data_IF_618206639139
#
_entry.id   IF_618206639139
#
_cell.length_a   1.000
_cell.length_b   1.000
_cell.length_c   1.000
_cell.angle_alpha   90.00
_cell.angle_beta   90.00
_cell.angle_gamma   90.00
#
_symmetry.space_group_name_H-M   'P 1'
#
loop_
_entity.id
_entity.type
_entity.pdbx_description
1 polymer ?
#
# COMPACT_ATOMS: atom_id res chain seq x y z
N UNK A 1 7.75 -10.32 2.12
CA UNK A 1 8.60 -9.99 0.46
C UNK A 1 8.75 -11.00 -0.56
N UNK A 2 7.39 -11.96 -0.69
CA UNK A 2 7.60 -13.26 -1.36
C UNK A 2 7.53 -12.86 -3.09
N UNK A 3 6.44 -11.60 -2.96
CA UNK A 3 6.25 -10.80 -4.50
C UNK A 3 7.17 -9.75 -4.85
N UNK A 4 8.42 -9.33 -3.72
CA UNK A 4 9.36 -7.92 -4.01
C UNK A 4 9.93 -8.92 -4.59
N UNK A 5 10.99 -10.52 -4.25
CA UNK A 5 11.78 -11.12 -4.38
C UNK A 5 11.51 -11.84 -5.78
N UNK A 6 10.08 -11.68 -6.14
CA UNK A 6 9.58 -12.52 -7.65
C UNK A 6 9.35 -11.20 -8.34
N UNK A 7 9.22 -10.20 -8.18
CA UNK A 7 9.33 -9.03 -8.85
C UNK A 7 11.19 -8.81 -9.55
N UNK A 8 11.94 -8.65 -8.16
CA UNK A 8 13.24 -8.48 -8.38
C UNK A 8 13.65 -9.34 -10.11
N UNK A 9 13.55 -10.44 -9.40
CA UNK A 9 13.80 -11.90 -9.99
C UNK A 9 13.85 -11.74 -11.42
N UNK A 10 12.32 -10.52 -11.86
CA UNK A 10 11.74 -10.43 -13.13
C UNK A 10 12.48 -8.79 -13.70
N UNK A 11 13.58 -8.27 -13.05
CA UNK A 11 13.95 -7.10 -13.35
C UNK A 11 13.64 -6.05 -13.30
N UNK A 12 12.33 -6.15 -12.06
CA UNK A 12 11.55 -4.88 -11.51
C UNK A 12 11.98 -4.67 -10.31
N UNK A 13 12.14 -3.06 -10.01
CA UNK A 13 12.40 -2.26 -8.74
C UNK A 13 11.12 -1.89 -8.14
N UNK A 14 11.23 -2.45 -7.06
CA UNK A 14 10.02 -1.39 -6.04
C UNK A 14 10.28 -0.08 -5.98
N UNK A 15 9.25 0.36 -6.12
CA UNK A 15 9.15 2.15 -6.44
C UNK A 15 8.32 2.25 -4.82
N UNK A 16 7.05 2.15 -4.70
CA UNK A 16 6.35 1.83 -3.87
C UNK A 16 5.76 0.81 -3.29
N UNK A 17 5.26 1.05 -1.76
CA UNK A 17 4.97 0.18 -1.12
C UNK A 17 3.69 0.88 -0.23
N UNK A 18 2.30 0.26 -0.40
CA UNK A 18 1.23 0.91 0.69
C UNK A 18 0.40 -0.73 1.54
N UNK A 19 1.02 -0.11 2.57
CA UNK A 19 0.65 -1.49 3.29
C UNK A 19 -0.84 -1.17 4.18
N UNK A 20 -1.30 -2.03 4.34
CA UNK A 20 -3.10 -1.54 4.75
C UNK A 20 -3.19 -2.47 5.83
N UNK A 21 -3.88 -1.98 6.78
CA UNK A 21 -4.43 -2.25 7.81
C UNK A 21 -5.72 -1.77 8.36
N UNK A 22 -6.71 -2.71 8.98
CA UNK A 22 -7.93 -2.36 9.51
C UNK A 22 -8.34 -1.17 10.06
N UNK A 23 -7.85 -1.21 11.18
CA UNK A 23 -7.42 -0.24 12.00
C UNK A 23 -6.06 0.25 12.72
N UNK A 24 -5.78 0.91 13.42
CA UNK A 24 -4.49 1.37 14.02
C UNK A 24 -4.10 -0.18 14.91
N UNK A 25 -4.99 -0.45 15.41
CA UNK A 25 -4.26 -1.82 16.07
C UNK A 25 -4.22 -3.14 15.75
N UNK A 26 -4.28 -3.47 14.32
CA UNK A 26 -4.48 -4.49 13.48
C UNK A 26 -3.18 -4.68 12.65
N UNK A 27 -2.12 -5.47 12.67
CA UNK A 27 -1.32 -6.27 11.68
C UNK A 27 -1.49 -5.50 10.36
N UNK A 28 -0.80 -5.35 9.49
CA UNK A 28 -1.27 -4.98 7.73
C UNK A 28 -1.58 -5.89 7.29
N UNK A 29 -2.79 -6.52 6.61
CA UNK A 29 -3.01 -7.57 6.09
C UNK A 29 -3.25 -7.39 4.14
N UNK A 30 -2.86 -6.62 3.38
CA UNK A 30 -2.79 -6.25 2.37
C UNK A 30 -1.05 -5.74 1.94
N UNK A 31 -0.69 -5.41 1.08
CA UNK A 31 0.45 -4.37 0.45
C UNK A 31 0.06 -4.00 -1.25
N UNK A 32 0.14 -2.78 -1.40
CA UNK A 32 -0.13 -2.52 -2.75
C UNK A 32 1.54 -2.25 -3.14
N UNK A 33 2.14 -3.21 -3.94
CA UNK A 33 3.56 -2.93 -4.57
C UNK A 33 2.99 -2.12 -6.29
N UNK A 34 4.36 -1.06 -6.53
CA UNK A 34 4.55 -0.19 -7.53
C UNK A 34 5.73 -0.63 -7.78
N UNK A 35 5.93 -1.36 -8.67
CA UNK A 35 7.36 -0.98 -9.69
C UNK A 35 7.36 -0.89 -10.43
N UNK A 36 8.61 -0.61 -10.78
CA UNK A 36 9.77 0.11 -12.02
C UNK A 36 10.70 -0.66 -12.69
N UNK A 37 10.89 -0.52 -13.89
CA UNK A 37 12.39 -1.38 -14.79
C UNK A 37 13.00 -0.36 -14.35
N UNK A 38 13.51 0.69 -14.34
CA UNK A 38 14.09 1.36 -13.75
C UNK A 38 14.45 1.62 -12.00
N UNK A 39 15.70 1.38 -11.47
CA UNK A 39 16.25 1.37 -9.99
C UNK A 39 15.69 2.84 -9.40
N UNK A 40 14.59 2.95 -8.58
CA UNK A 40 14.43 4.34 -8.34
C UNK A 40 15.65 4.72 -7.21
N UNK A 41 15.46 5.95 -6.52
CA UNK A 41 16.71 6.52 -5.84
C UNK A 41 15.94 6.19 -4.10
N UNK A 42 14.93 5.94 -4.06
CA UNK A 42 14.58 5.70 -3.13
C UNK A 42 13.05 4.78 -3.09
N UNK A 43 12.53 4.19 -2.33
CA UNK A 43 11.44 3.46 -2.07
C UNK A 43 10.24 4.59 -1.30
N UNK A 44 9.27 4.62 -1.58
CA UNK A 44 7.94 5.17 -0.51
C UNK A 44 7.47 4.32 -0.14
N UNK A 45 7.18 4.23 1.53
CA UNK A 45 6.56 3.18 1.94
C UNK A 45 5.71 3.95 3.13
N UNK A 46 4.60 3.76 2.24
CA UNK A 46 3.67 4.12 3.23
C UNK A 46 2.46 3.47 3.99
N UNK A 47 1.60 3.75 4.75
CA UNK A 47 0.73 2.97 5.47
C UNK A 47 -0.72 3.25 5.40
N UNK A 48 -2.08 3.00 5.01
CA UNK A 48 -3.28 3.21 5.33
C UNK A 48 -3.86 2.75 5.83
N UNK A 49 -4.85 3.43 7.00
CA UNK A 49 -5.69 2.86 8.07
C UNK A 49 -7.13 2.68 7.32
N UNK A 50 -8.22 1.92 7.11
CA UNK A 50 -9.43 1.33 6.64
C UNK A 50 -10.28 2.20 7.42
N UNK A 51 -10.70 2.21 8.86
CA UNK A 51 -11.16 2.34 10.00
C UNK A 51 -10.49 3.34 11.06
N UNK A 52 -10.56 4.26 11.58
CA UNK A 52 -10.20 4.97 12.39
C UNK A 52 -10.72 4.23 14.03
N UNK A 53 -10.33 4.51 15.12
CA UNK A 53 -10.39 3.56 16.28
C UNK A 53 -12.23 4.95 16.61
N UNK A 54 -12.72 5.77 15.85
CA UNK A 54 -13.88 5.90 16.29
C UNK A 54 -14.78 4.98 15.04
N UNK A 55 -14.57 3.57 14.66
CA UNK A 55 -15.06 2.89 13.83
C UNK A 55 -15.78 3.30 12.26
N UNK A 56 -15.44 4.79 12.18
CA UNK A 56 -15.48 5.39 11.23
C UNK A 56 -14.52 5.27 10.53
N UNK A 57 -14.81 5.21 8.48
CA UNK A 57 -13.86 5.05 7.41
C UNK A 57 -13.13 6.67 7.27
N UNK A 58 -11.33 5.87 7.41
CA UNK A 58 -10.44 7.46 7.22
C UNK A 58 -10.63 7.57 6.00
N UNK A 59 -10.10 9.29 6.22
CA UNK A 59 -10.13 10.08 4.85
C UNK A 59 -9.31 9.42 3.97
N UNK A 60 -8.39 9.15 4.44
CA UNK A 60 -7.22 8.70 3.41
C UNK A 60 -8.21 7.23 2.53
N UNK A 61 -8.82 6.21 3.44
CA UNK A 61 -9.57 5.18 2.49
C UNK A 61 -10.59 5.67 1.86
N UNK A 62 -11.22 6.65 2.41
CA UNK A 62 -12.61 7.58 1.26
C UNK A 62 -12.44 7.80 0.45
N UNK A 63 -11.09 8.68 0.42
CA UNK A 63 -10.33 9.52 -0.73
C UNK A 63 -10.34 8.25 -1.94
N UNK A 64 -9.55 7.20 -1.79
CA UNK A 64 -9.02 6.23 -2.77
C UNK A 64 -10.45 5.57 -3.25
N UNK A 65 -11.42 5.80 -2.06
CA UNK A 65 -12.52 4.52 -3.11
C UNK A 65 -13.35 5.59 -3.59
N UNK A 66 -13.43 6.62 -3.28
CA UNK A 66 -14.64 7.97 -4.09
C UNK A 66 -14.72 7.99 -5.44
N UNK A 67 -13.58 7.95 -6.18
CA UNK A 67 -13.22 7.66 -7.89
C UNK A 67 -13.97 6.52 -8.11
N UNK A 68 -13.93 5.13 -6.91
CA UNK A 68 -14.66 4.32 -7.55
C UNK A 68 -15.88 3.96 -7.53
N UNK A 69 -16.56 5.02 -6.91
CA UNK A 69 -18.25 4.93 -6.51
C UNK A 69 -19.02 5.72 -7.23
N UNK A 70 -18.29 7.44 -7.56
CA UNK A 70 -19.40 8.22 -8.14
C UNK A 70 -19.18 7.95 -9.75
#
# INVERSE_FOLDING_TARGET
AYFENLAAGGGFFLREKLSVRQTAAHAPFRSICLFSFQKPGHVFSNEMIIKEDTGKYSLAFTELMGDYYE
#
